data_IF_707271410916
#
_entry.id   IF_707271410916
#
_cell.length_a   1.000
_cell.length_b   1.000
_cell.length_c   1.000
_cell.angle_alpha   90.00
_cell.angle_beta   90.00
_cell.angle_gamma   90.00
#
_symmetry.space_group_name_H-M   'P 1'
#
loop_
_entity.id
_entity.type
_entity.pdbx_description
1 polymer ?
#
# COMPACT_ATOMS: atom_id res chain seq x y z
N UNK A 1 15.97 -24.68 13.48
CA UNK A 1 16.35 -24.30 12.18
C UNK A 1 15.05 -24.26 11.51
N UNK A 2 14.34 -25.36 11.18
CA UNK A 2 13.70 -25.97 10.83
C UNK A 2 12.14 -24.98 11.10
N UNK A 3 12.03 -24.70 12.32
CA UNK A 3 10.81 -24.04 12.87
C UNK A 3 10.83 -22.76 12.13
N UNK A 4 11.87 -21.66 12.60
CA UNK A 4 11.86 -20.65 12.06
C UNK A 4 11.75 -20.29 10.54
N UNK A 5 12.25 -21.38 10.10
CA UNK A 5 12.10 -21.08 8.33
C UNK A 5 10.17 -21.43 8.13
N UNK A 6 10.03 -21.96 8.97
CA UNK A 6 8.14 -22.37 8.57
C UNK A 6 7.62 -21.41 9.20
N UNK A 7 8.01 -20.53 10.20
CA UNK A 7 6.89 -19.73 10.96
C UNK A 7 7.62 -18.37 9.99
N UNK A 8 8.52 -18.13 9.37
CA UNK A 8 9.08 -17.24 8.38
C UNK A 8 8.46 -16.99 6.74
N UNK A 9 8.39 -18.21 6.64
CA UNK A 9 7.41 -18.87 5.18
C UNK A 9 6.14 -18.94 5.29
N UNK A 10 5.53 -18.98 6.73
CA UNK A 10 4.14 -18.71 7.07
C UNK A 10 3.45 -17.63 6.94
N UNK A 11 4.40 -16.65 7.49
CA UNK A 11 4.44 -15.04 7.92
C UNK A 11 4.38 -14.30 6.66
N UNK A 12 5.43 -14.37 5.56
CA UNK A 12 5.63 -14.17 4.39
C UNK A 12 3.81 -14.69 3.30
N UNK A 13 3.82 -15.70 3.61
CA UNK A 13 2.85 -16.66 2.42
C UNK A 13 0.91 -15.52 2.75
N UNK A 14 0.86 -15.98 4.31
CA UNK A 14 -0.33 -15.55 4.88
C UNK A 14 -0.16 -13.61 4.78
N UNK A 15 1.09 -13.14 5.69
CA UNK A 15 0.88 -11.69 5.88
C UNK A 15 1.50 -11.05 4.96
N UNK A 16 2.11 -11.02 3.70
CA UNK A 16 2.86 -10.06 3.01
C UNK A 16 2.40 -10.91 1.30
N UNK A 17 2.65 -11.78 0.78
CA UNK A 17 2.79 -12.30 -0.30
C UNK A 17 1.92 -11.98 -0.95
N UNK A 18 1.27 -12.98 -0.71
CA UNK A 18 -0.32 -13.71 -1.32
C UNK A 18 -0.91 -11.89 -1.29
N UNK A 19 -2.25 -12.07 -2.33
CA UNK A 19 -3.39 -11.30 -2.02
C UNK A 19 -4.98 -12.03 -1.81
N UNK A 20 -5.95 -10.91 -0.88
CA UNK A 20 -7.15 -11.62 -0.60
C UNK A 20 -7.91 -12.20 -1.87
N UNK A 21 -8.64 -12.79 -2.01
CA UNK A 21 -9.44 -13.97 -3.36
C UNK A 21 -10.77 -12.47 -3.17
N UNK A 22 -11.28 -11.79 -2.38
CA UNK A 22 -12.25 -11.05 -1.85
C UNK A 22 -12.13 -10.03 -2.48
N UNK A 23 -10.97 -9.79 -2.39
CA UNK A 23 -10.75 -8.13 -2.77
C UNK A 23 -9.69 -7.80 -3.52
N UNK A 24 -8.43 -8.79 -4.32
CA UNK A 24 -7.25 -8.75 -4.74
C UNK A 24 -6.27 -8.10 -4.16
N UNK A 25 -6.78 -7.50 -3.10
CA UNK A 25 -5.32 -6.73 -2.39
C UNK A 25 -4.77 -7.34 -1.11
N UNK A 26 -3.20 -7.37 -1.16
CA UNK A 26 -1.74 -7.79 -0.44
C UNK A 26 -2.35 -6.73 1.05
N UNK A 27 -1.36 -6.95 2.03
CA UNK A 27 -2.17 -6.16 3.30
C UNK A 27 -1.68 -4.62 3.43
N UNK A 28 -0.43 -4.53 2.83
CA UNK A 28 0.50 -3.15 2.23
C UNK A 28 -0.47 -2.31 1.35
N UNK A 29 -1.70 -2.18 0.27
CA UNK A 29 -2.50 -1.60 -0.16
C UNK A 29 -3.80 -1.41 0.66
N UNK A 30 -4.26 -2.54 1.40
CA UNK A 30 -5.04 -2.25 2.27
C UNK A 30 -5.21 -1.21 3.07
N UNK A 31 -3.85 -1.75 4.22
CA UNK A 31 -3.35 -0.37 5.39
C UNK A 31 -3.40 1.07 4.38
N UNK A 32 -3.01 0.91 2.99
CA UNK A 32 -2.60 2.37 2.39
C UNK A 32 -4.19 3.07 2.42
N UNK A 33 -5.17 2.15 1.85
CA UNK A 33 -6.41 2.82 1.61
C UNK A 33 -7.27 2.79 2.64
N UNK A 34 -7.10 1.92 3.90
CA UNK A 34 -7.72 1.97 5.09
C UNK A 34 -7.42 3.23 5.72
N UNK A 35 -5.97 3.77 5.82
CA UNK A 35 -5.28 4.84 6.18
C UNK A 35 -5.98 5.94 5.45
N UNK A 36 -5.75 6.21 4.28
CA UNK A 36 -6.12 6.96 3.75
C UNK A 36 -8.27 7.08 3.83
N UNK A 37 -9.09 6.32 3.96
CA UNK A 37 -10.16 6.80 4.18
C UNK A 37 -11.05 7.09 5.82
N UNK A 38 -9.88 6.29 7.04
CA UNK A 38 -9.65 7.07 8.20
C UNK A 38 -9.16 8.67 8.52
N UNK A 39 -8.16 8.93 7.73
CA UNK A 39 -8.19 10.34 7.50
C UNK A 39 -8.74 11.24 6.69
N UNK A 40 -10.02 10.46 6.05
CA UNK A 40 -11.15 11.39 4.79
C UNK A 40 -10.05 11.94 3.53
N UNK A 41 -9.06 11.31 3.15
CA UNK A 41 -8.52 11.43 2.03
C UNK A 41 -9.24 10.97 1.04
N UNK A 42 -10.12 11.64 0.18
CA UNK A 42 -10.87 11.18 -1.01
C UNK A 42 -11.64 11.99 -1.81
N UNK A 43 -11.79 11.87 -2.69
CA UNK A 43 -11.51 12.48 -4.58
C UNK A 43 -12.00 13.35 -3.72
N UNK A 44 -13.36 13.72 -3.34
CA UNK A 44 -13.83 15.48 -3.02
C UNK A 44 -12.76 16.53 -2.52
N UNK A 45 -11.73 15.93 -2.18
CA UNK A 45 -11.41 16.43 -0.99
C UNK A 45 -9.79 17.26 -2.27
N UNK A 46 -8.85 18.19 -1.72
CA UNK A 46 -7.86 18.41 -2.18
C UNK A 46 -6.51 18.20 -2.02
N UNK A 47 -5.58 17.30 -3.33
CA UNK A 47 -4.26 16.86 -2.84
C UNK A 47 -4.00 17.03 -1.55
N UNK A 48 -3.37 15.73 -0.91
CA UNK A 48 -2.43 15.29 0.26
C UNK A 48 -0.95 15.03 -0.02
N UNK A 49 0.23 15.25 0.73
CA UNK A 49 1.12 15.03 0.32
C UNK A 49 1.52 14.28 0.86
N UNK A 50 1.72 12.90 -0.09
CA UNK A 50 2.38 11.75 -0.32
C UNK A 50 3.39 11.60 0.93
N UNK A 51 3.60 11.83 1.99
CA UNK A 51 4.57 11.24 2.77
C UNK A 51 4.04 11.67 4.20
N UNK A 52 2.80 12.67 4.09
CA UNK A 52 1.54 12.42 5.12
C UNK A 52 1.05 11.22 4.72
N UNK A 53 0.15 10.50 3.91
CA UNK A 53 -0.48 9.23 3.70
C UNK A 53 0.69 8.17 4.22
N UNK A 54 2.02 8.10 4.18
CA UNK A 54 3.20 7.04 3.99
C UNK A 54 3.22 7.25 5.81
N UNK A 55 3.14 8.14 6.51
CA UNK A 55 4.12 8.52 7.50
C UNK A 55 2.63 8.17 8.69
N UNK A 56 1.55 7.86 8.09
CA UNK A 56 0.53 7.95 8.44
C UNK A 56 -0.14 6.03 8.84
N UNK A 57 0.63 5.98 7.48
CA UNK A 57 0.33 4.27 7.33
C UNK A 57 1.27 3.49 8.35
N UNK A 58 2.72 4.38 8.32
CA UNK A 58 3.72 3.18 8.96
C UNK A 58 3.50 3.53 10.20
N UNK A 59 3.42 4.67 10.62
CA UNK A 59 2.70 4.67 12.42
C UNK A 59 1.72 4.35 13.36
N UNK A 60 0.68 3.96 12.59
CA UNK A 60 -0.63 2.97 12.80
C UNK A 60 -0.40 1.81 12.12
N UNK A 61 -0.44 1.67 11.33
CA UNK A 61 -0.89 -0.28 10.46
C UNK A 61 0.14 -0.44 10.02
N UNK A 62 1.40 -0.19 9.86
CA UNK A 62 2.12 -0.68 9.07
C UNK A 62 3.74 -0.56 9.59
N UNK A 63 4.12 -1.42 10.43
CA UNK A 63 5.71 -1.39 10.92
C UNK A 63 6.37 -1.89 10.15
N UNK A 64 6.74 -1.35 9.07
CA UNK A 64 8.11 -1.63 7.73
C UNK A 64 8.27 -0.25 7.55
N UNK A 65 9.61 -0.22 6.75
CA UNK A 65 10.02 0.94 6.26
C UNK A 65 8.88 1.28 4.99
N UNK A 66 9.29 2.77 5.32
CA UNK A 66 8.18 3.47 4.21
C UNK A 66 9.04 3.61 2.94
N UNK A 67 9.70 3.15 2.39
CA UNK A 67 9.89 2.58 0.72
C UNK A 67 8.96 1.84 0.00
N UNK A 68 8.90 0.88 0.55
CA UNK A 68 7.54 -0.04 0.45
C UNK A 68 6.26 0.23 0.83
N UNK A 69 5.84 0.97 1.27
CA UNK A 69 4.33 2.14 0.96
C UNK A 69 4.83 2.76 -0.02
N UNK A 70 5.55 3.88 -0.02
CA UNK A 70 5.78 4.57 -1.24
C UNK A 70 5.69 4.20 -2.58
N UNK A 71 6.71 3.51 -2.58
CA UNK A 71 6.50 2.36 -3.89
C UNK A 71 5.34 2.00 -4.53
N UNK A 72 4.43 0.98 -3.20
CA UNK A 72 3.04 0.19 -3.68
C UNK A 72 1.96 1.38 -3.80
N UNK A 73 2.01 2.83 -3.11
CA UNK A 73 1.53 3.68 -3.61
C UNK A 73 1.59 4.47 -4.83
N UNK A 74 2.67 4.62 -4.72
CA UNK A 74 3.19 4.71 -6.84
C UNK A 74 2.59 4.11 -7.47
N UNK A 75 2.86 3.00 -7.16
CA UNK A 75 2.48 1.66 -8.59
C UNK A 75 0.47 1.96 -8.65
N UNK A 76 -0.26 1.93 -7.27
CA UNK A 76 -1.21 2.04 -7.02
C UNK A 76 -1.79 3.26 -7.94
N UNK A 77 -1.44 4.66 -8.46
CA UNK A 77 -1.43 5.80 -9.23
C UNK A 77 -0.82 5.42 -10.65
N UNK A 78 0.00 4.35 -11.23
CA UNK A 78 -0.21 4.51 -12.52
C UNK A 78 -0.90 3.63 -13.52
N UNK A 79 -1.51 4.50 -14.07
CA UNK A 79 -2.11 4.18 -15.33
C UNK A 79 -1.33 2.61 -16.42
N UNK A 80 -0.32 2.94 -16.42
CA UNK A 80 0.17 2.04 -17.61
C UNK A 80 0.90 0.34 -16.46
N UNK A 81 0.68 0.86 -14.95
CA UNK A 81 0.88 -0.33 -14.06
C UNK A 81 -0.08 -1.23 -13.83
N UNK A 82 -1.69 -0.24 -13.63
CA UNK A 82 -3.21 -1.10 -13.06
C UNK A 82 -3.90 -0.45 -14.12
N UNK A 83 -4.73 -1.57 -14.59
CA UNK A 83 -5.86 -1.32 -15.83
C UNK A 83 -6.79 -0.36 -15.12
N UNK A 84 -6.74 -0.59 -13.78
CA UNK A 84 -8.03 0.69 -12.77
C UNK A 84 -6.86 1.17 -11.85
N UNK A 85 -6.29 2.40 -11.56
CA UNK A 85 -5.94 2.75 -10.81
C UNK A 85 -6.76 3.47 -9.53
N UNK A 86 -6.21 2.99 -8.25
CA UNK A 86 -7.14 2.99 -7.18
C UNK A 86 -6.64 4.81 -6.52
N UNK A 87 -5.25 5.08 -6.77
CA UNK A 87 -4.99 6.35 -6.29
C UNK A 87 -4.79 7.18 -7.52
N UNK A 88 -5.37 8.45 -7.01
CA UNK A 88 -5.32 9.53 -7.67
C UNK A 88 -4.10 10.01 -7.45
N UNK A 89 -3.15 10.53 -8.28
CA UNK A 89 -1.68 11.36 -7.87
C UNK A 89 -1.38 12.30 -8.49
N UNK A 90 -0.91 13.60 -7.90
CA UNK A 90 -0.86 14.66 -8.97
C UNK A 90 0.96 15.05 -8.42
N UNK A 91 1.62 14.72 -9.68
CA UNK A 91 3.16 14.64 -9.68
C UNK A 91 3.84 13.70 -10.43
N UNK A 92 5.03 13.73 -10.56
CA UNK A 92 5.62 12.52 -11.19
C UNK A 92 5.69 11.56 -10.55
N UNK A 93 5.09 10.84 -11.13
CA UNK A 93 4.71 8.90 -10.73
C UNK A 93 5.45 8.34 -11.75
N UNK A 94 6.77 8.55 -12.64
CA UNK A 94 7.60 7.76 -13.33
C UNK A 94 6.60 7.59 -14.44
N UNK A 95 7.73 6.78 -15.82
CA UNK A 95 6.98 6.99 -16.93
C UNK A 95 7.44 4.94 -17.55
N UNK A 96 6.85 4.44 -18.53
CA UNK A 96 7.35 3.63 -19.66
C UNK A 96 8.67 3.59 -19.78
#
# INVERSE_FOLDING_TARGET
>A
MKRSYLDYAMSVIVGRALPDVRDGLKPVHRRILHAMNERAWRSDRPYVKSAKIVGEVIGNYHPHGDAAVYDTLVRMAQDFSMRLPLIDGQGNFGSV
#
